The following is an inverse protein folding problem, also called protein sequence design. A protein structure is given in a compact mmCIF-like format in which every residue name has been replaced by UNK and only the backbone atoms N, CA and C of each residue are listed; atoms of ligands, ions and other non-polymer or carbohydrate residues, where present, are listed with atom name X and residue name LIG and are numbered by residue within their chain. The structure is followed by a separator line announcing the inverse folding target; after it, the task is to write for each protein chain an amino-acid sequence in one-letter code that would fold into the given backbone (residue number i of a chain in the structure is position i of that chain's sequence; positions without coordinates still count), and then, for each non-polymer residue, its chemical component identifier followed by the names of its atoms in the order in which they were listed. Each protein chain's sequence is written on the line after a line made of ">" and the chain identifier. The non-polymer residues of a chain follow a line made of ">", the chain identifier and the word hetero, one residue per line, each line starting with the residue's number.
data_IF_428224296086
#
_entry.id   IF_428224296086
#
_cell.length_a   1.000
_cell.length_b   1.000
_cell.length_c   1.000
_cell.angle_alpha   90.00
_cell.angle_beta   90.00
_cell.angle_gamma   90.00
#
_symmetry.space_group_name_H-M   'P 1'
#
loop_
_entity.id
_entity.type
_entity.pdbx_description
1 polymer ?
#
# COMPACT_ATOMS: atom_id res chain seq x y z
N UNK A 1 -40.46 -6.32 -17.88
CA UNK A 1 -41.46 -5.74 -16.92
C UNK A 1 -43.02 -6.36 -16.88
N UNK A 2 -43.93 -6.80 -18.15
CA UNK A 2 -44.90 -7.19 -17.94
C UNK A 2 -45.05 -8.38 -16.87
N UNK A 3 -44.27 -9.07 -16.89
CA UNK A 3 -43.87 -10.36 -15.93
C UNK A 3 -43.64 -10.16 -14.65
N UNK A 4 -42.89 -9.31 -14.42
CA UNK A 4 -42.90 -8.44 -13.02
C UNK A 4 -43.88 -8.23 -12.06
N UNK A 5 -44.59 -7.42 -13.02
CA UNK A 5 -45.45 -5.96 -13.04
C UNK A 5 -47.15 -7.88 -11.75
N UNK A 6 -47.33 -8.07 -13.02
CA UNK A 6 -47.87 -9.45 -13.10
C UNK A 6 -47.67 -10.32 -11.61
N UNK A 7 -46.96 -10.70 -11.52
CA UNK A 7 -46.08 -11.53 -10.28
C UNK A 7 -46.39 -10.93 -9.22
N UNK A 8 -46.20 -9.29 -9.13
CA UNK A 8 -46.68 -7.93 -7.48
C UNK A 8 -48.14 -8.02 -7.76
N UNK A 9 -48.75 -8.24 -8.41
CA UNK A 9 -50.22 -7.59 -8.47
C UNK A 9 -49.74 -6.08 -8.55
N UNK A 10 -49.20 -5.44 -9.18
CA UNK A 10 -48.89 -3.64 -9.61
C UNK A 10 -48.97 -3.28 -10.87
N UNK A 11 -49.70 -2.16 -11.44
CA UNK A 11 -49.04 -1.69 -12.43
C UNK A 11 -47.91 -1.67 -13.29
N UNK A 12 -47.97 -1.84 -14.49
CA UNK A 12 -46.25 -1.75 -15.15
C UNK A 12 -46.07 -0.29 -14.76
N UNK A 13 -46.62 0.96 -14.73
CA UNK A 13 -46.27 2.41 -14.42
C UNK A 13 -46.11 2.31 -13.10
N UNK A 14 -46.58 1.79 -11.72
CA UNK A 14 -46.12 1.56 -10.68
C UNK A 14 -44.48 0.79 -10.71
N UNK A 15 -44.90 0.02 -11.24
CA UNK A 15 -42.89 -1.06 -11.30
C UNK A 15 -41.86 -0.48 -12.08
N UNK A 16 -42.39 0.58 -13.22
CA UNK A 16 -41.55 1.77 -13.65
C UNK A 16 -41.20 3.11 -12.82
N UNK A 17 -42.21 2.86 -12.05
CA UNK A 17 -41.80 4.36 -10.93
C UNK A 17 -40.44 4.17 -9.93
N UNK A 18 -41.04 2.72 -9.20
CA UNK A 18 -40.15 2.28 -8.14
C UNK A 18 -38.52 2.01 -8.94
N UNK A 19 -38.43 1.75 -10.04
CA UNK A 19 -37.64 1.39 -10.29
C UNK A 19 -36.18 2.75 -11.21
N UNK A 20 -37.55 3.53 -11.35
CA UNK A 20 -36.71 4.95 -11.93
C UNK A 20 -36.51 5.67 -10.26
N UNK A 21 -36.79 5.51 -8.66
CA UNK A 21 -36.45 5.53 -7.86
C UNK A 21 -35.19 5.23 -7.62
N UNK A 22 -35.13 3.83 -7.64
CA UNK A 22 -34.06 3.12 -7.47
C UNK A 22 -33.25 3.81 -7.77
N UNK A 23 -33.06 3.60 -9.55
CA UNK A 23 -32.13 4.60 -10.38
C UNK A 23 -31.51 5.75 -10.05
N UNK A 24 -32.32 6.49 -9.60
CA UNK A 24 -32.05 8.27 -8.52
C UNK A 24 -31.11 7.85 -7.36
N UNK A 25 -31.71 6.92 -6.61
CA UNK A 25 -31.12 6.61 -5.14
C UNK A 25 -29.31 5.79 -5.71
N UNK A 26 -29.44 5.46 -6.54
CA UNK A 26 -28.29 4.41 -7.07
C UNK A 26 -27.44 5.93 -7.21
N UNK A 27 -27.45 6.67 -8.27
CA UNK A 27 -26.85 7.72 -9.05
C UNK A 27 -26.50 8.32 -7.43
N UNK A 28 -27.54 9.06 -7.12
CA UNK A 28 -26.86 9.71 -5.99
C UNK A 28 -26.11 9.36 -4.61
N UNK A 29 -26.00 8.31 -4.73
CA UNK A 29 -24.52 7.38 -3.70
C UNK A 29 -23.52 6.88 -4.59
N UNK A 30 -23.01 7.73 -6.02
CA UNK A 30 -21.91 7.35 -6.62
C UNK A 30 -20.86 8.15 -5.94
N UNK A 31 -19.64 7.06 -5.87
CA UNK A 31 -18.88 7.52 -5.43
C UNK A 31 -17.89 8.45 -6.51
N UNK A 32 -18.00 9.99 -6.88
CA UNK A 32 -17.65 10.85 -7.62
C UNK A 32 -16.49 12.17 -7.23
N UNK A 33 -15.90 11.54 -6.13
CA UNK A 33 -14.81 11.83 -5.38
C UNK A 33 -13.43 12.37 -7.43
N UNK A 34 -13.15 13.37 -7.26
CA UNK A 34 -12.27 13.47 -9.01
C UNK A 34 -11.60 14.34 -8.19
N UNK A 35 -10.39 14.39 -9.60
CA UNK A 35 -9.05 15.92 -8.96
C UNK A 35 -9.56 16.99 -10.17
N UNK A 36 -10.17 17.37 -9.23
CA UNK A 36 -10.41 19.03 -10.17
C UNK A 36 -9.07 19.36 -11.44
N UNK A 37 -9.23 19.52 -12.52
CA UNK A 37 -9.02 20.75 -13.45
C UNK A 37 -9.15 22.09 -13.73
N UNK A 38 -8.99 22.68 -13.90
CA UNK A 38 -9.14 24.19 -14.29
C UNK A 38 -9.57 23.85 -15.78
N UNK A 39 -9.31 23.32 -16.62
CA UNK A 39 -8.87 22.75 -17.74
C UNK A 39 -10.93 21.60 -18.58
N UNK A 40 -11.26 21.75 -17.06
CA UNK A 40 -12.90 20.78 -17.37
C UNK A 40 -13.89 21.98 -17.53
N UNK A 41 -13.39 23.17 -17.13
CA UNK A 41 -14.46 24.01 -17.57
C UNK A 41 -14.52 24.96 -18.94
N UNK A 42 -13.49 24.44 -19.70
CA UNK A 42 -13.03 24.84 -20.96
C UNK A 42 -14.39 23.85 -22.00
N UNK A 43 -14.79 24.79 -22.99
CA UNK A 43 -15.72 24.47 -24.08
C UNK A 43 -15.50 22.85 -24.74
N UNK A 44 -13.63 23.10 -24.73
CA UNK A 44 -13.07 21.89 -25.68
C UNK A 44 -13.13 20.76 -24.96
N UNK A 45 -13.43 20.90 -23.49
CA UNK A 45 -13.17 19.80 -22.57
C UNK A 45 -13.89 18.39 -23.17
N UNK A 46 -15.11 18.26 -23.85
CA UNK A 46 -15.84 17.57 -24.25
C UNK A 46 -14.83 16.45 -25.40
N UNK A 47 -14.05 17.20 -26.29
CA UNK A 47 -13.25 16.21 -27.13
C UNK A 47 -12.92 15.20 -26.26
N UNK A 48 -12.35 15.77 -25.21
CA UNK A 48 -11.84 14.24 -24.11
C UNK A 48 -12.63 13.11 -23.94
N UNK A 49 -14.10 13.36 -24.03
CA UNK A 49 -14.74 11.97 -23.82
C UNK A 49 -14.26 10.90 -24.91
N UNK A 50 -14.41 11.47 -26.24
CA UNK A 50 -14.55 10.72 -27.92
C UNK A 50 -13.04 10.68 -27.90
N UNK A 51 -11.87 11.61 -27.44
CA UNK A 51 -10.29 11.40 -27.59
C UNK A 51 -10.33 9.62 -27.88
N UNK A 52 -9.41 9.43 -29.12
CA UNK A 52 -8.12 7.93 -28.87
C UNK A 52 -7.24 7.93 -28.08
N UNK A 53 -6.98 6.98 -27.18
CA UNK A 53 -5.68 7.16 -26.62
C UNK A 53 -3.97 7.44 -27.62
N UNK A 54 -3.56 8.37 -27.13
CA UNK A 54 -2.27 8.22 -28.06
C UNK A 54 -1.80 7.48 -27.86
N UNK A 55 -1.02 7.43 -29.74
CA UNK A 55 0.00 6.03 -30.23
C UNK A 55 0.86 6.31 -29.10
N UNK A 56 1.52 4.60 -29.00
CA UNK A 56 2.88 5.05 -28.53
C UNK A 56 3.70 4.59 -29.18
N UNK A 57 4.89 6.07 -29.36
CA UNK A 57 6.06 6.02 -30.06
C UNK A 57 6.73 4.71 -29.95
N UNK A 58 6.93 3.87 -28.85
CA UNK A 58 7.31 2.64 -29.01
C UNK A 58 6.29 1.12 -28.46
N UNK A 59 6.21 0.44 -29.46
CA UNK A 59 5.45 -0.80 -28.71
C UNK A 59 6.33 -1.44 -27.50
N UNK A 60 5.58 -1.22 -26.47
CA UNK A 60 6.52 -2.01 -25.47
C UNK A 60 6.71 -3.78 -25.59
N UNK A 61 8.36 -4.02 -25.30
CA UNK A 61 8.17 -4.87 -25.76
C UNK A 61 8.01 -6.54 -25.12
N UNK A 62 6.97 -7.01 -26.02
CA UNK A 62 6.33 -8.22 -25.75
C UNK A 62 7.28 -9.16 -24.85
N UNK A 63 7.05 -9.62 -23.39
CA UNK A 63 8.16 -10.01 -22.92
C UNK A 63 7.33 -11.54 -22.66
N UNK A 64 7.53 -12.42 -23.09
CA UNK A 64 7.15 -14.17 -23.01
C UNK A 64 7.45 -14.57 -22.18
N UNK A 65 6.24 -15.13 -21.21
CA UNK A 65 5.79 -15.27 -19.66
C UNK A 65 6.98 -16.71 -19.67
N UNK A 66 7.65 -16.59 -18.43
CA UNK A 66 8.18 -18.17 -18.14
C UNK A 66 7.45 -18.75 -18.03
N UNK A 67 8.19 -20.32 -18.65
CA UNK A 67 7.09 -21.71 -18.33
C UNK A 67 7.38 -22.00 -16.94
N UNK A 68 5.79 -22.46 -16.65
CA UNK A 68 5.56 -22.90 -15.34
C UNK A 68 4.69 -21.92 -14.45
N UNK A 69 4.12 -20.67 -14.77
CA UNK A 69 3.55 -19.95 -14.05
C UNK A 69 2.49 -20.12 -13.78
N UNK A 70 1.73 -20.03 -12.68
CA UNK A 70 0.14 -20.12 -12.03
C UNK A 70 -0.55 -18.95 -13.84
N UNK A 71 -1.97 -19.96 -13.94
CA UNK A 71 -2.55 -18.91 -14.65
C UNK A 71 -2.72 -17.61 -14.82
N UNK A 72 -2.94 -17.47 -13.33
CA UNK A 72 -2.95 -15.25 -13.16
C UNK A 72 -2.13 -14.74 -13.39
N UNK A 73 -1.01 -15.14 -13.34
CA UNK A 73 0.80 -14.68 -13.18
C UNK A 73 0.93 -14.58 -14.75
N UNK A 74 0.35 -15.52 -15.66
CA UNK A 74 0.59 -15.56 -16.88
C UNK A 74 -0.54 -14.74 -17.57
N UNK A 75 -1.80 -14.47 -17.40
CA UNK A 75 -2.65 -13.41 -17.84
C UNK A 75 -2.15 -11.83 -17.69
N UNK A 76 -1.43 -12.08 -16.39
CA UNK A 76 -0.82 -10.52 -16.84
C UNK A 76 0.42 -10.20 -17.94
N UNK A 77 1.10 -11.28 -18.59
CA UNK A 77 1.96 -11.00 -19.51
C UNK A 77 0.86 -10.09 -20.68
N UNK A 78 -0.44 -10.97 -20.97
CA UNK A 78 -1.18 -10.04 -22.20
C UNK A 78 -1.38 -8.78 -22.07
N UNK A 79 -1.65 -8.41 -20.92
CA UNK A 79 -1.98 -6.52 -21.01
C UNK A 79 -0.71 -5.72 -21.36
N UNK A 80 -0.93 -4.88 -22.14
CA UNK A 80 0.15 -3.63 -22.46
C UNK A 80 0.44 -2.52 -21.85
N UNK A 81 1.48 -2.38 -21.18
CA UNK A 81 2.31 -1.43 -20.68
C UNK A 81 1.79 0.23 -21.39
N UNK A 82 1.05 0.92 -20.23
CA UNK A 82 0.60 2.61 -21.01
C UNK A 82 2.04 3.49 -20.71
N UNK A 83 2.05 4.25 -21.37
CA UNK A 83 3.31 5.42 -21.83
C UNK A 83 2.88 6.08 -20.46
N UNK A 84 3.72 6.96 -20.57
CA UNK A 84 3.41 8.16 -19.77
C UNK A 84 2.15 9.30 -20.51
N UNK A 85 1.92 9.27 -21.49
CA UNK A 85 1.29 10.44 -22.31
C UNK A 85 -0.01 9.20 -22.04
N UNK A 86 -0.23 8.44 -22.20
CA UNK A 86 -1.15 7.05 -22.11
C UNK A 86 -1.81 7.16 -20.81
N UNK A 87 -1.03 7.42 -20.37
CA UNK A 87 -1.77 7.47 -17.99
C UNK A 87 -2.05 8.64 -18.15
N UNK A 88 -1.47 9.65 -18.55
CA UNK A 88 -1.90 11.21 -18.22
C UNK A 88 -3.18 11.52 -19.05
N UNK A 89 -3.25 10.82 -19.91
CA UNK A 89 -4.95 10.81 -21.00
C UNK A 89 -5.57 10.01 -20.15
N UNK A 90 -5.33 8.99 -20.15
CA UNK A 90 -6.91 7.95 -19.18
C UNK A 90 -6.78 8.59 -17.86
N UNK A 91 -6.17 9.62 -16.84
CA UNK A 91 -6.57 9.77 -16.18
C UNK A 91 -7.30 11.16 -15.93
N UNK A 92 -7.17 12.01 -17.14
CA UNK A 92 -7.79 12.89 -17.19
C UNK A 92 -8.80 12.28 -18.06
N UNK A 93 -9.29 11.53 -18.73
CA UNK A 93 -10.44 11.56 -19.41
C UNK A 93 -11.49 10.88 -18.25
N UNK A 94 -10.63 10.09 -16.95
CA UNK A 94 -11.36 9.11 -16.42
C UNK A 94 -11.91 10.42 -15.40
N UNK A 95 -10.98 11.22 -14.87
CA UNK A 95 -11.47 12.57 -13.99
C UNK A 95 -13.10 13.07 -14.41
N UNK A 96 -12.49 13.54 -15.69
CA UNK A 96 -13.19 14.52 -16.83
C UNK A 96 -14.58 13.71 -16.71
N UNK A 97 -14.60 12.60 -16.81
CA UNK A 97 -16.09 11.58 -17.08
C UNK A 97 -16.66 11.96 -15.26
N UNK A 98 -15.76 11.68 -14.25
CA UNK A 98 -16.76 12.03 -13.39
C UNK A 98 -17.36 13.21 -13.20
N UNK A 99 -16.40 14.19 -13.35
CA UNK A 99 -16.58 15.41 -13.28
C UNK A 99 -18.03 16.08 -14.12
N UNK A 100 -18.29 15.37 -15.15
CA UNK A 100 -19.38 15.42 -15.65
C UNK A 100 -20.71 14.68 -15.15
N UNK A 101 -20.73 13.76 -14.53
CA UNK A 101 -21.17 12.90 -14.20
C UNK A 101 -21.91 13.94 -12.82
N UNK A 102 -20.66 14.21 -12.17
CA UNK A 102 -21.27 15.37 -10.98
C UNK A 102 -22.33 16.57 -11.25
N UNK A 103 -21.46 17.14 -12.52
CA UNK A 103 -22.66 18.30 -12.74
C UNK A 103 -24.41 17.47 -13.41
N UNK A 104 -24.25 16.34 -14.05
CA UNK A 104 -25.63 16.15 -14.59
C UNK A 104 -26.04 15.77 -13.04
N UNK A 105 -25.71 15.18 -12.26
CA UNK A 105 -26.13 14.84 -10.94
C UNK A 105 -26.58 15.75 -9.91
N UNK A 106 -25.95 17.22 -10.27
CA UNK A 106 -26.48 18.59 -9.93
C UNK A 106 -28.28 18.94 -10.45
N UNK A 107 -27.74 18.44 -11.94
CA UNK A 107 -29.17 19.42 -12.42
C UNK A 107 -30.59 18.04 -12.51
N UNK A 108 -30.04 16.78 -11.71
CA UNK A 108 -30.92 15.48 -11.64
C UNK A 108 -32.26 16.47 -10.08
N UNK A 109 -33.08 16.50 -10.42
CA UNK A 109 -34.64 16.67 -9.70
C UNK A 109 -35.05 15.09 -9.61
N UNK A 110 -35.04 15.03 -7.97
CA UNK A 110 -35.35 13.86 -7.70
C UNK A 110 -36.83 13.36 -7.77
N UNK A 111 -37.33 14.26 -7.45
CA UNK A 111 -39.27 13.83 -8.36
C UNK A 111 -39.35 13.82 -9.41
N UNK A 112 -38.97 14.34 -10.47
CA UNK A 112 -39.25 14.69 -11.96
C UNK A 112 -37.80 14.16 -12.89
N UNK A 113 -37.10 13.24 -12.49
CA UNK A 113 -36.42 12.34 -13.30
C UNK A 113 -36.40 12.04 -14.33
N UNK A 114 -35.42 12.93 -15.16
CA UNK A 114 -35.72 12.30 -16.97
C UNK A 114 -35.46 11.05 -17.22
N UNK A 115 -35.83 10.24 -17.32
CA UNK A 115 -34.78 9.12 -18.11
C UNK A 115 -33.73 9.15 -18.96
N UNK A 116 -33.69 9.78 -20.21
CA UNK A 116 -32.92 10.06 -20.71
C UNK A 116 -31.68 10.98 -19.69
N UNK A 117 -31.77 11.18 -19.12
CA UNK A 117 -30.79 12.37 -18.10
C UNK A 117 -29.99 10.97 -17.28
N UNK A 118 -31.02 10.13 -16.69
CA UNK A 118 -30.38 9.04 -15.83
C UNK A 118 -29.78 7.91 -16.66
N UNK A 119 -30.17 8.02 -18.01
CA UNK A 119 -29.37 6.97 -18.81
C UNK A 119 -27.98 7.24 -19.22
N UNK A 120 -27.84 8.52 -19.48
CA UNK A 120 -26.32 9.76 -20.04
C UNK A 120 -25.66 9.61 -18.94
N UNK A 121 -26.11 10.17 -17.32
CA UNK A 121 -25.91 9.82 -16.37
C UNK A 121 -24.85 8.14 -16.22
N UNK A 122 -25.74 7.38 -16.34
CA UNK A 122 -25.28 5.92 -16.16
C UNK A 122 -23.74 5.55 -17.25
N UNK A 123 -23.99 5.80 -18.27
CA UNK A 123 -23.13 5.46 -19.41
C UNK A 123 -21.62 6.11 -19.18
N UNK A 124 -21.84 7.33 -18.59
CA UNK A 124 -20.65 8.43 -18.72
C UNK A 124 -20.02 7.69 -17.28
N UNK A 125 -20.85 6.99 -16.34
CA UNK A 125 -20.27 6.38 -15.37
C UNK A 125 -20.28 5.05 -15.43
N UNK A 126 -20.12 4.45 -16.30
CA UNK A 126 -19.87 2.76 -17.11
C UNK A 126 -18.51 3.28 -17.91
N UNK A 127 -18.39 4.15 -18.92
CA UNK A 127 -16.98 4.76 -19.34
C UNK A 127 -15.84 5.28 -18.09
N UNK A 128 -16.53 5.49 -17.62
CA UNK A 128 -15.17 6.41 -16.00
C UNK A 128 -15.26 5.10 -15.76
N UNK A 129 -15.63 4.40 -15.38
CA UNK A 129 -15.06 2.70 -14.75
C UNK A 129 -14.29 1.54 -16.03
N UNK A 130 -14.84 1.44 -17.03
CA UNK A 130 -13.84 0.99 -17.87
C UNK A 130 -12.42 1.81 -18.23
N UNK A 131 -12.34 3.07 -17.84
CA UNK A 131 -11.32 3.70 -18.47
C UNK A 131 -10.25 3.20 -16.36
N UNK A 132 -10.78 3.45 -15.49
CA UNK A 132 -10.15 3.06 -14.34
C UNK A 132 -9.76 1.94 -14.67
N UNK A 133 -10.61 0.95 -14.75
CA UNK A 133 -10.05 -0.97 -14.92
C UNK A 133 -9.04 -0.90 -15.88
N UNK A 134 -9.41 -0.38 -16.86
CA UNK A 134 -7.53 -0.05 -17.93
C UNK A 134 -6.31 0.30 -16.98
N UNK A 135 -6.77 1.66 -16.52
CA UNK A 135 -5.49 1.90 -15.63
C UNK A 135 -4.96 0.75 -14.42
N UNK A 136 -5.83 0.22 -13.48
CA UNK A 136 -5.41 -1.14 -13.02
C UNK A 136 -5.17 -2.18 -13.51
N UNK A 137 -5.37 -2.67 -14.36
CA UNK A 137 -5.26 -3.68 -15.50
C UNK A 137 -4.04 -3.58 -15.71
N UNK A 138 -3.37 -2.33 -16.41
CA UNK A 138 -2.07 -2.13 -17.13
C UNK A 138 -1.02 -2.43 -15.43
N UNK A 139 -1.20 -1.99 -14.62
CA UNK A 139 -0.40 -1.63 -13.29
C UNK A 139 -0.89 -2.80 -12.39
N UNK A 140 -1.38 -4.13 -12.70
CA UNK A 140 -0.96 -5.44 -11.88
C UNK A 140 -0.02 -5.95 -11.64
N UNK A 141 0.90 -5.84 -12.83
CA UNK A 141 2.69 -6.11 -12.78
C UNK A 141 3.35 -5.54 -12.08
N UNK A 142 3.15 -4.34 -11.78
CA UNK A 142 3.35 -3.11 -10.79
C UNK A 142 3.20 -4.22 -9.43
N UNK A 143 2.25 -4.45 -8.96
CA UNK A 143 1.88 -5.03 -7.41
C UNK A 143 2.60 -6.26 -7.29
N UNK A 144 2.80 -7.51 -8.27
CA UNK A 144 3.49 -8.49 -8.36
C UNK A 144 5.13 -8.42 -8.03
N UNK A 145 5.60 -7.04 -8.73
CA UNK A 145 6.80 -6.86 -8.41
C UNK A 145 7.32 -6.56 -6.85
N UNK A 146 6.28 -6.13 -6.48
CA UNK A 146 6.28 -5.32 -5.14
C UNK A 146 6.14 -6.38 -4.07
N UNK A 147 5.25 -6.92 -4.42
CA UNK A 147 4.45 -8.15 -3.28
C UNK A 147 5.90 -9.21 -3.67
N UNK A 148 7.09 -9.34 -4.24
CA UNK A 148 7.71 -10.59 -4.47
C UNK A 148 8.97 -9.84 -3.19
N UNK A 149 9.10 -8.48 -3.66
CA UNK A 149 9.93 -7.80 -1.86
C UNK A 149 9.27 -8.46 -0.47
N UNK A 150 8.27 -8.55 -0.47
CA UNK A 150 7.61 -8.80 0.96
C UNK A 150 7.27 -10.07 1.56
N UNK A 151 7.09 -11.06 0.19
CA UNK A 151 7.33 -12.69 0.71
C UNK A 151 7.85 -12.84 1.70
N UNK A 152 7.18 -13.65 3.07
CA UNK A 152 8.27 -14.09 4.12
C UNK A 152 7.09 -15.60 4.14
N UNK A 153 8.16 -16.43 4.80
CA UNK A 153 7.49 -17.94 5.31
C UNK A 153 6.41 -17.70 6.02
N UNK A 154 5.47 -16.53 6.33
CA UNK A 154 4.41 -16.31 6.95
C UNK A 154 3.35 -15.97 6.40
N UNK A 155 3.76 -15.51 5.12
CA UNK A 155 2.92 -14.98 4.28
C UNK A 155 2.80 -15.48 2.91
N UNK A 156 2.09 -15.69 2.30
CA UNK A 156 1.50 -15.90 1.01
C UNK A 156 1.77 -15.01 0.00
N UNK A 157 2.66 -15.02 -1.21
CA UNK A 157 2.72 -14.32 -2.47
C UNK A 157 1.09 -13.52 -2.61
N UNK A 158 0.37 -14.81 -2.98
CA UNK A 158 -1.20 -14.58 -3.50
C UNK A 158 -1.63 -13.55 -2.68
N UNK A 159 -1.50 -13.56 -1.18
CA UNK A 159 -2.20 -12.66 0.07
C UNK A 159 -1.88 -11.62 -0.37
N UNK A 160 -0.21 -11.18 -0.28
CA UNK A 160 0.11 -10.01 -1.00
C UNK A 160 -0.47 -9.15 -1.90
N UNK A 161 -0.40 -10.12 -3.07
CA UNK A 161 -1.01 -9.73 -4.51
C UNK A 161 -2.63 -9.08 -4.39
N UNK A 162 -2.91 -9.56 -3.44
CA UNK A 162 -4.83 -9.63 -3.27
C UNK A 162 -4.75 -8.41 -2.48
N UNK A 163 -3.80 -7.88 -1.42
CA UNK A 163 -3.73 -6.35 -0.83
C UNK A 163 -3.43 -5.69 -1.58
N UNK A 164 -2.60 -5.80 -2.60
CA UNK A 164 -1.68 -4.73 -2.99
C UNK A 164 -2.55 -4.66 -4.14
N UNK A 165 -3.63 -5.16 -4.84
CA UNK A 165 -4.51 -4.98 -5.78
C UNK A 165 -5.46 -4.12 -5.39
N UNK A 166 -6.02 -4.12 -4.11
CA UNK A 166 -6.72 -3.78 -3.36
C UNK A 166 -6.14 -1.94 -3.01
N UNK A 167 -4.84 -2.15 -2.61
CA UNK A 167 -4.31 -0.58 -2.92
C UNK A 167 -3.78 0.11 -3.63
N UNK A 168 -3.53 -0.51 -4.97
CA UNK A 168 -3.50 0.12 -6.11
C UNK A 168 -4.82 0.70 -6.90
N UNK A 169 -6.23 -0.41 -6.19
CA UNK A 169 -7.37 -0.09 -6.88
C UNK A 169 -7.75 1.94 -6.11
N UNK A 170 -7.57 1.50 -4.55
CA UNK A 170 -7.35 3.21 -4.18
C UNK A 170 -6.38 3.94 -4.38
N UNK A 171 -5.10 3.74 -5.02
CA UNK A 171 -4.31 4.73 -5.74
C UNK A 171 -5.08 5.11 -6.53
N UNK A 172 -5.24 4.65 -7.83
CA UNK A 172 -5.95 4.76 -9.21
C UNK A 172 -6.93 6.10 -8.90
N UNK A 173 -8.07 5.92 -7.42
CA UNK A 173 -8.87 7.24 -7.38
C UNK A 173 -8.35 8.06 -6.41
N UNK A 174 -6.82 7.81 -5.96
CA UNK A 174 -6.58 9.43 -5.17
C UNK A 174 -5.24 9.89 -6.04
N UNK A 175 -5.14 9.42 -7.24
CA UNK A 175 -3.60 9.96 -7.94
C UNK A 175 -4.28 11.19 -8.60
N UNK A 176 -2.96 12.34 -7.81
CA UNK A 176 -3.32 13.30 -8.82
C UNK A 176 -2.38 13.27 -9.88
N UNK A 177 -2.91 13.56 -11.12
CA UNK A 177 -1.95 13.60 -12.47
C UNK A 177 -1.37 14.75 -12.82
N UNK A 178 -2.01 16.08 -12.11
CA UNK A 178 -1.12 17.38 -12.73
C UNK A 178 -0.22 17.49 -12.13
N UNK A 179 0.45 17.19 -10.70
CA UNK A 179 1.86 17.31 -10.51
C UNK A 179 2.91 16.29 -11.25
N UNK A 180 2.77 15.90 -12.65
CA UNK A 180 3.28 15.23 -13.36
C UNK A 180 4.35 14.22 -13.07
N UNK A 181 3.68 13.82 -11.60
CA UNK A 181 4.68 12.26 -11.53
C UNK A 181 4.20 11.15 -12.04
N UNK A 182 4.87 10.31 -12.23
CA UNK A 182 4.82 8.81 -12.36
C UNK A 182 3.62 8.07 -11.76
N UNK A 183 2.54 7.42 -12.28
CA UNK A 183 1.48 6.88 -11.56
C UNK A 183 2.18 5.70 -10.61
N UNK A 184 3.34 4.81 -11.63
CA UNK A 184 3.90 3.72 -11.08
C UNK A 184 4.88 4.32 -9.54
N UNK A 185 5.48 5.59 -9.57
CA UNK A 185 5.89 5.93 -8.35
C UNK A 185 5.04 5.69 -7.00
N UNK A 186 3.87 6.54 -7.54
CA UNK A 186 2.97 6.72 -6.64
C UNK A 186 1.86 5.44 -5.78
N UNK A 187 1.81 4.45 -6.58
CA UNK A 187 1.27 3.49 -6.67
C UNK A 187 2.17 1.95 -5.62
N UNK A 188 3.54 2.20 -6.24
CA UNK A 188 4.74 1.29 -5.06
C UNK A 188 4.60 2.06 -3.85
N UNK A 189 4.23 3.75 -3.38
CA UNK A 189 4.58 3.76 -2.42
C UNK A 189 3.34 3.89 -1.59
N UNK A 190 2.03 3.96 -2.14
CA UNK A 190 1.07 3.05 -1.59
C UNK A 190 0.77 1.84 -1.40
N UNK A 191 1.25 0.61 -1.75
CA UNK A 191 1.42 -0.81 -2.01
C UNK A 191 2.54 -0.50 -0.42
N UNK A 192 3.58 -0.31 -0.46
CA UNK A 192 4.36 -0.37 0.32
C UNK A 192 4.09 0.14 1.62
N UNK A 193 3.38 1.29 1.87
CA UNK A 193 2.44 1.78 3.31
C UNK A 193 1.63 0.87 3.53
N UNK A 194 0.97 0.27 2.80
CA UNK A 194 -0.58 -0.79 3.22
C UNK A 194 0.14 -2.19 3.61
N UNK A 195 1.55 -2.78 2.96
CA UNK A 195 2.18 -3.49 3.21
C UNK A 195 3.18 -3.68 4.69
N UNK A 196 3.25 -2.37 5.26
CA UNK A 196 3.97 -2.04 6.51
C UNK A 196 2.58 -2.00 7.72
N UNK A 197 1.30 -1.53 7.38
CA UNK A 197 0.32 -1.95 8.11
C UNK A 197 -0.15 -3.21 8.24
N UNK A 198 -0.18 -4.38 7.45
CA UNK A 198 -0.85 -5.50 7.10
C UNK A 198 0.33 -6.54 8.27
N UNK A 199 1.67 -6.03 8.02
CA UNK A 199 2.91 -6.81 8.81
C UNK A 199 2.95 -6.47 10.25
N UNK A 200 2.58 -5.25 10.86
CA UNK A 200 2.52 -4.94 12.18
C UNK A 200 1.21 -5.25 12.71
N UNK A 201 0.08 -5.56 11.98
CA UNK A 201 -0.96 -6.15 12.82
C UNK A 201 -0.88 -7.77 12.79
N UNK A 202 -0.31 -8.24 11.57
CA UNK A 202 -0.10 -9.61 11.10
C UNK A 202 1.17 -9.72 12.76
N UNK A 203 2.14 -9.40 12.97
CA UNK A 203 2.89 -9.27 13.87
C UNK A 203 1.59 -9.71 15.83
N UNK A 204 1.28 -7.92 15.67
CA UNK A 204 0.18 -8.69 16.89
C UNK A 204 -0.73 -9.64 16.75
N UNK A 205 -0.86 -9.81 15.97
CA UNK A 205 -2.11 -11.20 15.84
C UNK A 205 -0.89 -12.08 16.59
N UNK A 206 -0.24 -12.85 15.65
CA UNK A 206 0.50 -13.50 16.01
C UNK A 206 1.13 -13.78 17.49
N UNK A 207 1.83 -12.44 17.91
CA UNK A 207 2.10 -12.12 19.75
C UNK A 207 0.18 -12.77 20.69
N UNK A 208 -0.75 -11.97 20.07
CA UNK A 208 -2.20 -12.31 21.03
C UNK A 208 -2.15 -14.07 20.90
N UNK A 209 -1.68 -14.02 19.86
CA UNK A 209 -2.19 -15.74 20.09
C UNK A 209 -0.93 -16.76 20.83
N UNK A 210 0.03 -16.35 20.30
CA UNK A 210 1.09 -16.77 21.17
C UNK A 210 0.99 -16.57 22.78
N UNK A 211 0.76 -15.50 22.85
CA UNK A 211 0.39 -15.09 24.94
C UNK A 211 -1.38 -16.24 24.91
N UNK A 212 -1.94 -16.57 24.00
CA UNK A 212 -3.17 -17.47 24.28
C UNK A 212 -2.95 -18.93 24.30
N UNK A 213 -2.06 -19.66 23.75
CA UNK A 213 -1.54 -20.43 23.47
C UNK A 213 -0.84 -20.96 25.10
N UNK A 214 0.23 -19.94 25.28
CA UNK A 214 0.66 -20.34 26.69
C UNK A 214 -0.43 -20.67 28.14
N UNK A 215 -0.82 -19.91 27.97
CA UNK A 215 -2.02 -19.52 29.06
C UNK A 215 -3.01 -21.52 28.97
N UNK A 216 -3.07 -21.72 27.82
CA UNK A 216 -3.96 -23.04 27.51
C UNK A 216 -3.17 -24.26 27.74
N UNK A 217 -1.58 -23.75 27.61
CA UNK A 217 -0.54 -24.66 27.57
C UNK A 217 -0.07 -24.86 29.16
N UNK A 218 -0.48 -24.06 30.07
CA UNK A 218 0.10 -24.12 31.04
C UNK A 218 -0.49 -24.74 32.29
N UNK A 219 -1.28 -25.73 31.76
CA UNK A 219 -1.82 -26.78 32.32
C UNK A 219 -1.40 -27.81 32.18
N UNK A 220 -0.14 -28.03 30.95
CA UNK A 220 0.64 -29.60 30.66
C UNK A 220 1.60 -29.32 31.29
N UNK A 221 2.56 -29.54 32.54
CA UNK A 221 4.01 -30.23 33.03
C UNK A 221 4.81 -30.35 31.78
N UNK A 222 5.19 -29.11 31.06
CA UNK A 222 6.72 -29.59 30.07
C UNK A 222 7.06 -28.49 29.62
N UNK A 223 8.40 -28.13 29.81
CA UNK A 223 9.26 -27.34 29.79
C UNK A 223 9.18 -26.19 30.05
N UNK A 224 8.92 -25.82 31.19
CA UNK A 224 9.90 -24.12 31.87
C UNK A 224 11.50 -24.37 31.29
N UNK A 225 11.71 -23.44 30.63
CA UNK A 225 13.35 -23.08 30.12
C UNK A 225 13.51 -22.64 31.65
N UNK A 226 14.28 -23.95 31.99
CA UNK A 226 15.05 -23.52 33.28
C UNK A 226 15.67 -22.20 33.81
N UNK A 227 15.91 -21.47 34.69
CA UNK A 227 15.44 -20.01 34.51
C UNK A 227 17.44 -19.96 34.89
N UNK A 228 17.73 -20.83 35.04
CA UNK A 228 19.31 -20.71 35.13
C UNK A 228 20.38 -21.54 33.67
N UNK A 229 19.50 -21.69 32.60
CA UNK A 229 20.13 -22.01 31.63
C UNK A 229 19.23 -20.28 30.58
N UNK A 230 18.29 -19.79 30.71
CA UNK A 230 18.25 -18.10 30.43
C UNK A 230 19.44 -17.28 30.93
N UNK A 231 19.30 -17.85 32.66
CA UNK A 231 20.48 -16.48 33.39
C UNK A 231 21.90 -16.66 32.55
N UNK A 232 22.15 -18.11 31.90
CA UNK A 232 23.47 -18.53 31.80
C UNK A 232 23.75 -18.09 30.27
N UNK A 233 22.82 -18.07 29.34
CA UNK A 233 22.51 -17.64 27.91
C UNK A 233 23.11 -16.12 28.11
N UNK A 234 21.74 -15.44 28.91
CA UNK A 234 21.63 -14.40 28.99
C UNK A 234 23.25 -13.35 29.76
N UNK A 235 24.30 -13.84 30.30
CA UNK A 235 25.74 -13.53 30.97
C UNK A 235 26.23 -14.17 29.67
N UNK A 236 26.28 -15.38 28.59
CA UNK A 236 27.45 -15.06 27.61
C UNK A 236 26.55 -13.89 26.54
N UNK A 237 25.74 -13.86 26.36
CA UNK A 237 25.38 -12.41 25.76
C UNK A 237 25.98 -11.48 26.20
N UNK A 238 25.93 -10.87 27.42
CA UNK A 238 26.47 -9.84 27.81
C UNK A 238 28.13 -9.54 27.92
N UNK A 239 28.44 -10.85 28.20
CA UNK A 239 29.97 -11.12 27.78
C UNK A 239 30.72 -10.93 26.22
N UNK A 240 29.94 -11.24 25.75
CA UNK A 240 30.04 -11.43 24.32
C UNK A 240 30.13 -9.84 23.69
N UNK A 241 28.69 -9.62 23.93
CA UNK A 241 28.49 -7.97 24.14
C UNK A 241 29.84 -7.06 24.51
N UNK A 242 30.04 -7.00 25.69
CA UNK A 242 30.92 -6.65 26.48
C UNK A 242 32.46 -6.77 26.30
N UNK A 243 32.80 -7.82 25.32
CA UNK A 243 34.35 -8.26 24.67
C UNK A 243 34.38 -7.06 23.35
N UNK A 244 32.95 -7.18 22.58
CA UNK A 244 33.23 -6.64 21.38
C UNK A 244 33.21 -4.89 21.62
N UNK A 245 32.51 -4.44 22.43
CA UNK A 245 32.47 -2.79 22.85
C UNK A 245 33.95 -2.79 23.27
N UNK A 246 34.19 -3.67 24.22
CA UNK A 246 35.82 -3.38 24.56
C UNK A 246 37.21 -3.20 23.45
N UNK A 247 36.28 -3.23 21.47
CA UNK A 247 37.33 -2.86 21.06
C UNK A 247 36.95 -1.69 19.88
N UNK A 248 36.07 -0.79 20.94
CA UNK A 248 36.14 0.71 20.07
C UNK A 248 36.99 1.25 21.45
N UNK A 249 37.08 2.15 20.74
CA UNK A 249 37.92 3.45 21.55
C UNK A 249 36.92 4.27 22.63
N UNK A 250 37.74 4.81 23.51
CA UNK A 250 36.80 4.66 25.00
C UNK A 250 35.52 6.28 24.30
N UNK A 251 36.24 6.94 23.29
CA UNK A 251 35.06 7.95 23.34
C UNK A 251 33.77 7.51 21.94
N UNK A 252 34.15 6.17 20.98
CA UNK A 252 32.99 5.80 20.66
C UNK A 252 32.20 4.76 21.79
N UNK A 253 32.97 4.19 22.60
CA UNK A 253 32.28 3.24 23.66
C UNK A 253 31.30 4.05 24.27
N UNK A 254 31.73 5.46 24.82
CA UNK A 254 30.94 6.15 25.41
C UNK A 254 29.45 6.72 25.21
N UNK A 255 29.60 6.74 23.84
CA UNK A 255 28.88 7.25 22.96
C UNK A 255 27.94 6.44 22.40
N UNK A 256 28.07 4.98 22.30
CA UNK A 256 27.48 3.92 22.02
C UNK A 256 26.12 3.25 23.41
N UNK A 257 27.38 3.24 24.36
CA UNK A 257 26.65 3.42 25.93
C UNK A 257 25.16 3.93 26.33
N UNK A 258 25.67 5.49 26.02
CA UNK A 258 24.50 6.43 26.30
C UNK A 258 23.48 6.47 24.98
N UNK A 259 23.89 6.05 23.90
CA UNK A 259 22.72 5.86 22.81
C UNK A 259 21.70 4.92 23.09
N UNK A 260 22.16 3.21 23.48
CA UNK A 260 21.55 2.25 23.77
C UNK A 260 21.20 2.19 25.50
N UNK A 261 21.45 2.94 26.26
CA UNK A 261 21.72 2.65 27.60
C UNK A 261 21.90 1.47 28.06
N UNK A 262 23.38 0.87 28.06
CA UNK A 262 24.14 0.08 28.11
C UNK A 262 25.13 0.79 29.16
N UNK A 263 25.82 -0.47 30.26
CA UNK A 263 26.17 -0.44 31.27
C UNK A 263 25.55 0.79 32.43
N UNK A 264 26.34 1.90 32.96
CA UNK A 264 25.73 2.86 33.69
C UNK A 264 24.18 3.34 33.34
N UNK A 265 24.38 3.35 31.98
CA UNK A 265 22.97 4.49 31.89
C UNK A 265 22.02 3.58 31.22
N UNK A 266 20.92 3.53 32.34
CA UNK A 266 19.43 2.33 31.72
C UNK A 266 18.48 3.27 31.26
N UNK A 267 18.76 4.46 30.56
CA UNK A 267 17.89 5.18 29.56
C UNK A 267 18.74 5.60 28.45
N UNK A 268 17.85 5.11 26.84
CA UNK A 268 18.72 5.67 25.94
C UNK A 268 18.95 6.61 25.53
N UNK A 269 19.81 7.84 25.31
CA UNK A 269 19.85 9.21 25.26
C UNK A 269 19.70 9.55 23.36
N UNK A 270 19.31 10.66 23.01
CA UNK A 270 19.06 11.77 22.12
C UNK A 270 20.54 11.56 21.53
N UNK A 271 20.82 11.70 20.20
CA UNK A 271 22.36 12.62 19.78
C UNK A 271 22.04 13.96 20.03
N UNK A 272 21.59 14.46 20.33
CA UNK A 272 21.31 15.82 20.80
C UNK A 272 21.80 15.86 22.77
N UNK A 273 21.61 15.29 23.26
CA UNK A 273 21.84 14.88 24.74
C UNK A 273 23.22 14.49 24.98
N UNK A 274 23.84 13.65 24.12
CA UNK A 274 25.01 13.27 24.16
C UNK A 274 26.44 13.75 23.94
N UNK A 275 25.54 14.76 22.67
CA UNK A 275 26.40 15.90 22.04
C UNK A 275 26.42 16.97 22.92
N UNK A 276 25.52 17.25 23.87
CA UNK A 276 25.36 19.02 24.73
C UNK A 276 26.27 17.95 25.98
N UNK A 277 26.39 16.42 26.50
CA UNK A 277 27.42 16.14 27.65
C UNK A 277 28.54 15.92 26.86
N UNK A 278 28.96 15.45 26.04
CA UNK A 278 30.46 15.52 25.20
C UNK A 278 31.07 17.33 24.95
N UNK A 279 29.88 17.58 24.89
CA UNK A 279 30.76 19.20 24.42
C UNK A 279 31.09 19.22 22.34
N UNK A 280 30.12 18.31 22.16
CA UNK A 280 30.34 18.30 20.59
C UNK A 280 29.10 18.18 19.49
N UNK A 281 29.41 18.36 18.80
CA UNK A 281 27.72 18.92 17.34
C UNK A 281 27.13 17.20 17.65
N UNK A 282 25.85 17.70 17.43
CA UNK A 282 25.20 16.24 17.16
C UNK A 282 25.67 15.50 16.15
N UNK A 283 25.94 15.90 14.72
CA UNK A 283 26.13 15.71 12.89
C UNK A 283 27.86 15.20 14.09
N UNK A 284 28.26 15.42 14.64
CA UNK A 284 29.72 15.03 14.93
C UNK A 284 29.62 13.30 15.91
N UNK A 285 28.37 13.67 16.91
CA UNK A 285 28.00 12.18 17.48
C UNK A 285 27.50 11.16 16.15
N UNK A 286 26.63 11.71 15.45
CA UNK A 286 26.14 10.75 14.16
C UNK A 286 27.35 10.20 13.36
N UNK A 287 28.46 10.63 12.98
CA UNK A 287 29.62 10.33 12.43
C UNK A 287 30.18 9.91 13.37
N UNK A 288 30.44 9.42 14.99
CA UNK A 288 31.21 8.35 15.52
C UNK A 288 30.24 7.65 15.72
N UNK A 289 29.13 7.78 16.02
CA UNK A 289 27.92 6.27 16.36
C UNK A 289 28.28 5.51 14.70
N UNK A 290 28.12 6.16 13.75
CA UNK A 290 28.28 5.34 12.52
C UNK A 290 29.28 4.50 11.75
N UNK A 291 30.81 5.22 12.19
CA UNK A 291 32.04 5.04 12.42
C UNK A 291 32.14 3.86 13.71
N UNK A 292 31.66 3.67 14.83
CA UNK A 292 31.32 3.20 16.15
C UNK A 292 30.79 1.44 15.80
N UNK A 293 29.66 1.67 15.12
CA UNK A 293 28.40 0.67 14.82
C UNK A 293 29.14 -0.11 13.39
N UNK A 294 29.94 0.29 12.64
CA UNK A 294 30.82 -0.49 12.00
C UNK A 294 31.87 -1.16 12.12
N UNK A 295 32.49 -0.60 13.18
CA UNK A 295 33.58 -1.56 14.19
C UNK A 295 33.22 -2.73 14.64
N UNK A 296 31.65 -2.92 15.17
CA UNK A 296 30.98 -3.67 15.76
C UNK A 296 30.57 -4.44 14.96
N UNK A 297 30.31 -4.16 13.95
CA UNK A 297 29.42 -5.36 12.76
C UNK A 297 30.95 -5.69 12.36
N UNK A 298 32.05 -5.09 11.66
CA UNK A 298 33.51 -5.89 11.51
C UNK A 298 33.31 -7.19 12.99
N UNK A 299 33.64 -6.81 13.85
CA UNK A 299 33.99 -7.37 14.97
C UNK A 299 33.07 -8.67 15.59
N UNK A 300 31.48 -8.40 14.96
CA UNK A 300 30.96 -9.49 15.35
C UNK A 300 30.73 -10.50 14.15
N UNK A 301 31.17 -9.94 13.45
CA UNK A 301 31.22 -11.17 11.78
C UNK A 301 32.78 -11.78 12.42
N UNK A 302 33.68 -11.40 13.25
CA UNK A 302 34.70 -11.99 13.14
C UNK A 302 34.63 -12.85 14.30
N UNK A 303 33.73 -12.72 15.07
CA UNK A 303 33.59 -13.69 16.58
C UNK A 303 32.11 -14.54 16.25
N UNK A 304 31.92 -14.97 15.00
CA UNK A 304 30.87 -15.82 14.36
C UNK A 304 30.23 -15.46 15.59
N UNK A 305 29.88 -14.70 16.26
CA UNK A 305 28.19 -14.45 16.90
C UNK A 305 27.07 -14.08 16.24
N UNK A 306 26.58 -15.50 15.79
CA UNK A 306 24.93 -15.41 15.28
C UNK A 306 24.20 -14.67 16.43
N UNK A 307 24.08 -13.52 16.02
CA UNK A 307 22.84 -13.58 16.54
C UNK A 307 21.74 -13.33 15.99
N UNK A 308 21.13 -14.59 16.80
CA UNK A 308 19.73 -14.97 16.14
C UNK A 308 18.95 -13.65 16.42
N UNK A 309 18.30 -13.10 15.76
CA UNK A 309 17.70 -12.05 15.61
C UNK A 309 16.25 -12.93 15.59
N UNK A 310 15.67 -12.69 16.97
CA UNK A 310 13.89 -13.22 16.87
C UNK A 310 13.25 -12.44 16.21
#
# INVERSE_FOLDING_TARGET
>A
MAAIAKRNKRSEEDVLGVIREFRVLRVMELPLACVHSDEFEYNDADELLTSQLPDAERKPRQVCPPAGLPAYLNSLYHTDLLTKPQEQHLFRRYNYRKFRVDLLRKQLDPTKACERLLDKIERLYEDAMVDKNHLIQANLRLVVSVAKQYVTTHVSLFDLISDGNVSLIKAVEKFDYSLGNKFSTYATWAIKKNYARTFSTHLRQQDRFRTCQDELLGGQAGYRADPLLCESIQTEYRSAVSGILGRLDEREQAVIEQRFGLATVREPRTLKEIGDNLGVSKERIRQIEARAMKKLRAAAREQRVELMVA
#
